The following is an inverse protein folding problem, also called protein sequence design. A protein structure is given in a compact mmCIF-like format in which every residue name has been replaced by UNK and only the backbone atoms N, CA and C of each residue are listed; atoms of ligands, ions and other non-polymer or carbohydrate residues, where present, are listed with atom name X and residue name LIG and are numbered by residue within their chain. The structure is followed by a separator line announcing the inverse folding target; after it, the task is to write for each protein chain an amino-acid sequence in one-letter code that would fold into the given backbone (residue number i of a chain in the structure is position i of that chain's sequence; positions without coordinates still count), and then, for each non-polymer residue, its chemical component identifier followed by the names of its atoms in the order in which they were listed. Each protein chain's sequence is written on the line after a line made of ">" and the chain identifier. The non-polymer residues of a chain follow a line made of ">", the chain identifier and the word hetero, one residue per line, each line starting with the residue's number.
data_IF_841651053004
#
_entry.id   IF_841651053004
#
_cell.length_a   1.000
_cell.length_b   1.000
_cell.length_c   1.000
_cell.angle_alpha   90.00
_cell.angle_beta   90.00
_cell.angle_gamma   90.00
#
_symmetry.space_group_name_H-M   'P 1'
#
loop_
_entity.id
_entity.type
_entity.pdbx_description
1 polymer ?
#
# COMPACT_ATOMS: atom_id res chain seq x y z
N UNK A 1 2.73 12.48 25.04
CA UNK A 1 1.00 13.06 23.80
C UNK A 1 0.32 11.31 23.93
N UNK A 2 -0.59 10.94 24.09
CA UNK A 2 -1.19 9.41 23.38
C UNK A 2 -2.74 10.12 23.17
N UNK A 3 -2.87 9.04 22.02
CA UNK A 3 -3.92 9.40 21.50
C UNK A 3 -5.19 8.75 22.64
N UNK A 4 -5.98 9.12 22.56
CA UNK A 4 -7.27 9.05 23.53
C UNK A 4 -8.24 8.60 22.69
N UNK A 5 -8.47 9.85 21.21
CA UNK A 5 -9.43 10.27 20.25
C UNK A 5 -9.20 9.19 19.16
N UNK A 6 -8.71 8.00 19.36
CA UNK A 6 -8.42 7.32 17.83
C UNK A 6 -9.46 7.26 17.28
N UNK A 7 -10.61 7.70 16.62
CA UNK A 7 -11.80 7.95 15.62
C UNK A 7 -11.51 8.74 15.22
N UNK A 8 -11.39 10.17 15.90
CA UNK A 8 -10.90 11.04 15.38
C UNK A 8 -10.09 11.43 14.63
N UNK A 9 -8.77 10.85 15.22
CA UNK A 9 -7.33 10.99 14.42
C UNK A 9 -7.76 9.99 13.25
N UNK A 10 -8.23 9.11 13.05
CA UNK A 10 -8.47 8.66 11.96
C UNK A 10 -9.17 8.94 10.81
N UNK A 11 -9.98 9.61 11.10
CA UNK A 11 -10.93 10.55 9.91
C UNK A 11 -10.02 11.08 9.04
N UNK A 12 -9.11 11.81 8.88
CA UNK A 12 -8.25 11.95 7.69
C UNK A 12 -7.79 11.22 7.03
N UNK A 13 -7.15 10.06 7.73
CA UNK A 13 -7.12 8.73 7.12
C UNK A 13 -7.93 7.97 6.26
N UNK A 14 -9.15 7.84 7.18
CA UNK A 14 -10.47 7.04 6.65
C UNK A 14 -10.93 7.75 4.73
N UNK A 15 -10.94 9.46 5.23
CA UNK A 15 -11.26 9.82 3.87
C UNK A 15 -10.08 10.09 2.79
N UNK A 16 -8.86 10.47 3.03
CA UNK A 16 -7.83 9.97 2.05
C UNK A 16 -7.92 8.60 1.10
N UNK A 17 -8.42 7.54 2.19
CA UNK A 17 -8.29 6.41 1.10
C UNK A 17 -9.98 6.45 0.33
N UNK A 18 -10.71 6.91 0.73
CA UNK A 18 -11.88 6.77 0.38
C UNK A 18 -11.62 7.95 -1.11
N UNK A 19 -11.31 8.87 -0.73
CA UNK A 19 -10.56 9.80 -1.76
C UNK A 19 -10.00 8.87 -3.23
N UNK A 20 -8.82 8.80 -2.56
CA UNK A 20 -7.48 7.92 -3.35
C UNK A 20 -8.10 6.84 -4.21
N UNK A 21 -9.26 5.72 -3.32
CA UNK A 21 -9.95 5.21 -4.43
C UNK A 21 -10.16 5.41 -5.70
N UNK A 22 -11.09 6.54 -5.40
CA UNK A 22 -12.14 7.20 -6.68
C UNK A 22 -10.72 7.60 -7.53
N UNK A 23 -9.95 8.49 -6.90
CA UNK A 23 -8.90 8.70 -8.03
C UNK A 23 -7.94 7.92 -8.49
N UNK A 24 -7.99 6.88 -8.46
CA UNK A 24 -7.24 5.56 -8.71
C UNK A 24 -7.74 4.83 -10.06
N UNK A 25 -9.12 4.62 -9.46
CA UNK A 25 -10.20 4.09 -10.11
C UNK A 25 -10.54 5.23 -11.35
N UNK A 26 -10.43 6.27 -11.11
CA UNK A 26 -10.67 7.07 -12.18
C UNK A 26 -9.34 7.00 -13.59
N UNK A 27 -8.77 6.46 -13.00
CA UNK A 27 -7.31 6.37 -14.44
C UNK A 27 -7.99 4.99 -15.26
N UNK A 28 -8.47 4.29 -14.64
CA UNK A 28 -8.40 3.21 -15.34
C UNK A 28 -9.70 3.39 -15.90
N UNK A 29 -11.05 4.42 -15.32
CA UNK A 29 -12.08 4.65 -16.47
C UNK A 29 -12.13 5.55 -17.80
N UNK A 30 -10.91 6.25 -17.32
CA UNK A 30 -10.34 7.53 -18.54
C UNK A 30 -9.71 6.57 -19.86
N UNK A 31 -8.64 5.60 -19.50
CA UNK A 31 -8.15 4.56 -20.74
C UNK A 31 -9.09 3.66 -21.34
N UNK A 32 -10.01 3.32 -20.53
CA UNK A 32 -11.38 2.26 -21.69
C UNK A 32 -12.06 2.88 -22.02
N UNK A 33 -12.22 4.64 -21.80
CA UNK A 33 -12.91 5.19 -22.38
C UNK A 33 -12.45 5.65 -23.78
N UNK A 34 -11.09 5.62 -23.70
CA UNK A 34 -10.15 5.60 -25.29
C UNK A 34 -9.92 4.43 -25.72
N UNK A 35 -10.77 3.73 -25.37
CA UNK A 35 -10.45 2.00 -25.73
C UNK A 35 -8.72 1.75 -25.74
N UNK A 36 -7.84 2.52 -24.93
CA UNK A 36 -7.47 2.04 -24.14
C UNK A 36 -6.82 0.77 -23.26
N UNK A 37 -5.65 0.29 -23.58
CA UNK A 37 -5.24 -1.14 -22.39
C UNK A 37 -5.02 -0.54 -20.89
N UNK A 38 -5.76 -0.25 -19.99
CA UNK A 38 -5.65 0.39 -18.78
C UNK A 38 -4.46 -0.44 -18.32
N UNK A 39 -3.37 0.24 -17.35
CA UNK A 39 -2.54 -0.53 -16.44
C UNK A 39 -3.16 -0.83 -15.31
N UNK A 40 -4.28 -0.20 -14.93
CA UNK A 40 -5.11 -0.64 -13.48
C UNK A 40 -5.66 -1.86 -13.68
N UNK A 41 -6.03 -2.91 -13.31
CA UNK A 41 -7.39 -3.88 -13.15
C UNK A 41 -8.05 -3.30 -12.09
N UNK A 42 -7.85 -2.95 -11.11
CA UNK A 42 -8.56 -2.75 -9.62
C UNK A 42 -7.69 -2.31 -8.53
N UNK A 43 -8.53 -1.26 -7.84
CA UNK A 43 -7.63 -0.83 -6.79
C UNK A 43 -8.67 -1.10 -5.43
N UNK A 44 -7.53 -1.54 -4.34
CA UNK A 44 -8.24 -1.67 -2.83
C UNK A 44 -7.75 -0.59 -1.77
N UNK A 45 -8.33 -0.68 -0.58
CA UNK A 45 -7.96 0.38 0.26
C UNK A 45 -8.13 0.09 1.63
N UNK A 46 -7.30 0.18 2.41
CA UNK A 46 -7.77 -0.11 3.87
C UNK A 46 -6.91 1.27 5.02
N UNK A 47 -7.96 1.63 5.85
CA UNK A 47 -7.56 1.93 7.16
C UNK A 47 -6.70 1.31 8.00
N UNK A 48 -5.82 1.22 8.49
CA UNK A 48 -5.07 0.06 9.64
C UNK A 48 -5.61 0.29 10.43
N UNK A 49 -6.17 -1.05 11.36
CA UNK A 49 -6.40 -1.34 12.36
C UNK A 49 -6.26 -0.64 13.46
N UNK A 50 -6.86 -0.13 14.51
CA UNK A 50 -6.30 0.54 15.83
C UNK A 50 -5.44 -0.62 16.48
N UNK A 51 -5.41 -1.66 16.89
CA UNK A 51 -5.06 -2.70 17.39
C UNK A 51 -3.47 -2.79 16.81
N UNK A 52 -3.50 -2.73 15.15
CA UNK A 52 -2.21 -2.91 14.29
C UNK A 52 -1.35 -2.30 14.75
N UNK A 53 -1.98 -0.57 14.67
CA UNK A 53 -1.07 0.64 14.79
C UNK A 53 -0.49 0.52 16.24
N UNK A 54 -1.30 0.20 17.30
CA UNK A 54 -0.81 0.23 18.60
C UNK A 54 0.65 -1.27 18.35
N UNK A 55 0.47 -2.14 17.91
CA UNK A 55 1.53 -3.47 17.69
C UNK A 55 2.68 -3.01 17.28
N UNK A 56 2.27 -2.27 16.24
CA UNK A 56 3.47 -1.91 14.81
C UNK A 56 4.27 -0.79 15.86
N UNK A 57 3.81 0.38 16.76
CA UNK A 57 4.30 1.10 17.20
C UNK A 57 5.56 0.70 18.98
N UNK A 58 4.49 -0.24 19.19
CA UNK A 58 5.50 -1.47 20.01
C UNK A 58 6.90 -1.84 19.66
N UNK A 59 6.65 -2.49 18.22
CA UNK A 59 7.62 -3.18 17.95
C UNK A 59 8.42 -2.74 17.17
N UNK A 60 8.34 -1.11 16.75
CA UNK A 60 9.38 -0.17 16.04
C UNK A 60 9.58 0.89 17.17
N UNK A 61 9.51 1.22 18.33
CA UNK A 61 9.64 1.86 19.52
C UNK A 61 9.10 3.49 18.33
N UNK A 62 7.64 3.04 18.11
CA UNK A 62 7.20 4.85 18.16
C UNK A 62 6.47 4.99 18.90
N UNK A 63 6.98 6.30 19.08
CA UNK A 63 5.79 7.23 20.17
C UNK A 63 4.53 8.47 19.85
N UNK A 64 3.79 8.13 20.22
CA UNK A 64 2.52 9.19 20.03
C UNK A 64 3.16 10.38 19.23
N UNK A 65 4.13 10.92 19.46
CA UNK A 65 4.43 12.19 18.92
C UNK A 65 4.66 12.66 17.78
N UNK A 66 5.45 11.26 17.42
CA UNK A 66 6.34 10.85 16.11
C UNK A 66 5.35 9.47 14.93
N UNK A 67 3.85 9.41 15.55
CA UNK A 67 3.20 8.48 14.90
C UNK A 67 2.96 8.70 13.64
N UNK A 68 2.53 10.25 13.48
CA UNK A 68 2.36 10.39 12.15
C UNK A 68 2.99 10.44 10.74
N UNK A 69 4.44 10.40 11.27
CA UNK A 69 5.57 11.00 10.31
C UNK A 69 5.97 9.60 10.45
N UNK A 70 6.45 8.54 11.05
CA UNK A 70 6.92 7.20 11.26
C UNK A 70 6.16 6.28 11.09
N UNK A 71 4.93 6.34 11.05
CA UNK A 71 4.49 4.96 10.45
C UNK A 71 3.21 5.30 9.19
N UNK A 72 4.13 5.30 8.22
CA UNK A 72 3.59 5.64 6.95
C UNK A 72 2.11 5.07 6.19
N UNK A 73 1.96 3.42 6.70
CA UNK A 73 0.98 2.94 6.12
C UNK A 73 -0.40 2.83 6.98
N UNK A 74 -1.15 3.92 7.61
CA UNK A 74 -2.02 4.39 8.12
C UNK A 74 -3.34 4.48 7.26
N UNK A 75 -2.80 5.10 6.48
CA UNK A 75 -3.44 5.10 4.60
C UNK A 75 -3.13 4.07 4.04
N UNK A 76 -3.80 2.93 3.42
CA UNK A 76 -3.00 1.74 2.23
C UNK A 76 -4.16 1.81 1.31
N UNK A 77 -3.31 1.75 0.15
CA UNK A 77 -4.08 1.71 -0.70
C UNK A 77 -3.05 0.93 -2.00
N UNK A 78 -4.22 -0.42 -2.59
CA UNK A 78 -3.49 -1.25 -3.61
C UNK A 78 -3.64 -1.18 -4.51
N UNK A 79 -3.00 -1.20 -5.95
CA UNK A 79 -3.08 -0.89 -7.31
C UNK A 79 -2.59 -2.32 -8.24
N UNK A 80 -3.76 -3.11 -8.45
CA UNK A 80 -3.24 -4.73 -9.35
C UNK A 80 -3.23 -4.03 -10.79
N UNK A 81 -2.17 -4.58 -11.40
CA UNK A 81 -2.00 -4.68 -12.67
C UNK A 81 -2.10 -5.96 -13.09
N UNK A 82 -2.10 -5.95 -14.69
CA UNK A 82 -1.94 -7.65 -15.13
C UNK A 82 -0.20 -7.52 -15.25
N UNK A 83 0.43 -7.04 -16.01
CA UNK A 83 1.95 -7.24 -16.56
C UNK A 83 2.90 -5.89 -15.74
N UNK A 84 3.60 -6.98 -15.31
CA UNK A 84 5.02 -6.14 -14.42
C UNK A 84 5.38 -4.54 -15.27
N UNK A 85 5.19 -4.64 -16.91
CA UNK A 85 5.23 -3.40 -17.41
C UNK A 85 4.01 -1.88 -16.64
N UNK A 86 3.13 -2.37 -16.74
CA UNK A 86 2.15 -1.60 -16.67
C UNK A 86 2.50 -1.10 -15.09
N UNK A 87 3.29 -1.94 -14.04
CA UNK A 87 3.88 -1.11 -12.92
C UNK A 87 4.28 0.20 -13.28
N UNK A 88 5.34 0.39 -14.13
CA UNK A 88 5.95 1.32 -14.33
C UNK A 88 5.14 2.69 -15.16
N UNK A 89 4.25 2.38 -15.33
CA UNK A 89 3.44 3.09 -16.10
C UNK A 89 2.64 3.97 -15.40
N UNK A 90 1.85 2.83 -13.96
CA UNK A 90 1.22 3.56 -13.04
C UNK A 90 2.35 4.50 -12.41
N UNK A 91 3.84 3.94 -11.88
CA UNK A 91 4.36 4.80 -10.94
C UNK A 91 4.14 6.44 -12.11
N UNK A 92 5.02 6.28 -13.55
CA UNK A 92 4.90 7.26 -14.09
C UNK A 92 3.55 8.13 -14.05
N UNK A 93 2.31 7.23 -13.97
CA UNK A 93 1.21 8.38 -14.09
C UNK A 93 1.13 9.28 -12.66
N UNK A 94 1.62 8.33 -11.56
CA UNK A 94 1.58 8.82 -10.25
C UNK A 94 2.35 10.38 -9.98
N UNK A 95 3.64 10.04 -10.70
CA UNK A 95 4.38 11.42 -10.41
C UNK A 95 4.25 12.54 -11.17
N UNK A 96 2.69 12.14 -12.47
CA UNK A 96 2.95 13.60 -12.71
C UNK A 96 1.48 14.51 -12.24
N UNK A 97 1.28 13.54 -11.23
CA UNK A 97 0.03 14.45 -10.72
C UNK A 97 0.04 15.52 -9.44
N UNK A 98 -0.60 16.52 -9.46
CA UNK A 98 -0.48 17.64 -9.02
C UNK A 98 -1.01 17.53 -7.64
N UNK A 99 -2.40 16.14 -7.45
CA UNK A 99 -2.44 16.68 -6.11
C UNK A 99 -2.73 15.36 -5.14
N UNK A 100 -0.88 15.10 -5.51
CA UNK A 100 -0.50 14.10 -4.29
C UNK A 100 1.22 14.20 -4.65
N UNK A 101 2.25 14.20 -3.51
CA UNK A 101 3.74 14.60 -3.46
C UNK A 101 4.07 12.97 -3.65
N UNK A 102 4.98 12.32 -4.44
CA UNK A 102 5.92 10.87 -3.79
C UNK A 102 6.88 11.29 -2.95
N UNK A 103 6.99 10.98 -1.73
CA UNK A 103 8.33 11.11 -0.84
C UNK A 103 9.42 10.12 -0.87
N UNK A 104 8.32 9.03 -0.89
CA UNK A 104 9.77 7.67 -1.28
C UNK A 104 8.89 6.84 -2.37
N UNK A 105 10.18 6.04 -2.33
CA UNK A 105 10.03 4.64 -3.10
C UNK A 105 10.56 3.48 -2.79
N UNK A 106 10.03 2.37 -3.37
CA UNK A 106 10.92 1.46 -2.93
C UNK A 106 10.74 0.58 -4.05
N UNK A 107 11.48 -0.51 -4.73
CA UNK A 107 11.10 -0.83 -5.79
C UNK A 107 11.58 -2.69 -5.56
N UNK A 108 10.40 -3.38 -4.89
CA UNK A 108 10.58 -4.77 -4.36
C UNK A 108 10.17 -5.87 -5.79
N UNK A 109 10.48 -5.36 -6.81
CA UNK A 109 9.78 -5.93 -7.66
C UNK A 109 11.33 -6.16 -8.36
N UNK A 110 12.68 -5.35 -8.94
CA UNK A 110 13.71 -5.45 -9.01
C UNK A 110 14.47 -5.06 -8.35
N UNK A 111 14.44 -5.41 -7.15
CA UNK A 111 15.08 -5.51 -6.04
C UNK A 111 14.16 -6.25 -4.58
N UNK A 112 14.12 -7.80 -5.08
CA UNK A 112 13.35 -8.72 -4.33
C UNK A 112 13.57 -8.91 -3.26
N UNK A 113 13.13 -9.05 -1.96
CA UNK A 113 13.41 -9.50 -0.68
C UNK A 113 13.85 -11.32 -0.47
N UNK A 114 14.31 -11.44 0.21
CA UNK A 114 14.90 -13.27 0.22
C UNK A 114 14.01 -13.74 0.29
N UNK A 115 12.99 -13.55 0.51
CA UNK A 115 11.41 -14.06 0.95
C UNK A 115 10.98 -14.06 -0.10
N UNK A 116 11.06 -13.88 -1.26
CA UNK A 116 10.48 -13.79 -2.87
C UNK A 116 8.74 -12.81 -3.11
N UNK A 117 8.93 -12.00 -1.48
CA UNK A 117 8.32 -10.66 -1.61
C UNK A 117 8.35 -9.90 -3.01
N UNK A 118 7.77 -9.48 -3.80
CA UNK A 118 7.67 -8.63 -4.52
C UNK A 118 6.60 -7.63 -4.71
N UNK A 119 6.41 -6.27 -4.66
CA UNK A 119 5.92 -5.28 -4.74
C UNK A 119 6.49 -3.95 -5.19
N UNK A 120 5.94 -2.74 -6.02
CA UNK A 120 6.44 -1.63 -5.57
C UNK A 120 5.42 -0.91 -4.95
N UNK A 121 6.70 -0.23 -3.59
CA UNK A 121 6.18 1.08 -2.97
C UNK A 121 6.41 2.49 -2.75
N UNK A 122 5.02 3.35 -2.94
CA UNK A 122 5.21 4.71 -3.03
C UNK A 122 4.66 5.31 -2.04
N UNK A 123 5.51 6.41 -0.96
CA UNK A 123 4.90 7.12 0.03
C UNK A 123 4.32 8.14 -0.61
N UNK A 124 3.46 8.82 -0.34
CA UNK A 124 3.00 9.77 -0.59
C UNK A 124 2.18 10.58 0.54
N UNK A 125 2.80 11.94 -0.12
CA UNK A 125 2.12 13.30 1.10
C UNK A 125 0.41 13.49 0.12
N UNK A 126 -0.58 13.46 0.97
CA UNK A 126 -1.85 13.82 0.31
C UNK A 126 -3.01 14.39 1.05
N UNK A 127 -3.44 15.56 0.71
CA UNK A 127 -4.03 16.57 1.74
C UNK A 127 -5.31 16.57 1.67
N UNK A 128 -5.81 16.73 2.81
CA UNK A 128 -7.53 15.98 2.83
C UNK A 128 -7.79 17.37 3.46
N UNK A 129 -9.31 18.15 3.22
CA UNK A 129 -10.45 18.98 4.04
C UNK A 129 -11.02 18.37 4.99
N UNK A 130 -10.75 19.28 5.65
CA UNK A 130 -12.17 18.43 7.10
C UNK A 130 -12.57 19.53 7.57
N UNK A 131 -13.28 18.78 8.56
CA UNK A 131 -14.17 20.70 9.28
C UNK A 131 -13.12 21.32 10.14
N UNK A 132 -12.48 20.70 10.69
CA UNK A 132 -11.13 21.65 10.93
C UNK A 132 -9.95 22.20 10.41
N UNK A 133 -10.17 22.05 8.85
CA UNK A 133 -9.24 22.49 7.73
C UNK A 133 -8.58 21.41 7.16
N UNK A 134 -7.39 22.16 6.53
CA UNK A 134 -6.60 20.85 5.85
C UNK A 134 -5.49 20.20 6.29
N UNK A 135 -5.47 19.08 6.47
CA UNK A 135 -4.58 18.20 6.90
C UNK A 135 -4.02 16.99 6.09
N UNK A 136 -2.72 17.46 5.92
CA UNK A 136 -1.42 16.49 5.39
C UNK A 136 -1.81 15.07 5.77
N UNK A 137 -1.44 14.01 5.14
CA UNK A 137 -0.85 12.98 5.66
C UNK A 137 -0.51 11.71 4.88
N UNK A 138 0.64 10.73 5.13
CA UNK A 138 0.41 9.74 4.63
C UNK A 138 0.33 8.94 4.38
N UNK A 139 0.27 8.27 3.34
CA UNK A 139 -0.48 6.99 2.53
C UNK A 139 0.57 6.23 2.25
N UNK A 140 0.43 5.33 1.73
CA UNK A 140 1.26 4.31 0.96
C UNK A 140 0.73 3.51 0.07
N UNK A 141 0.85 3.46 -0.94
CA UNK A 141 0.20 2.90 -2.64
C UNK A 141 1.57 1.44 -2.88
N UNK A 142 0.82 0.55 -2.64
CA UNK A 142 1.46 -0.40 -3.42
C UNK A 142 1.07 -1.10 -4.50
N UNK A 143 1.58 -1.37 -5.48
CA UNK A 143 1.80 -1.99 -7.12
C UNK A 143 2.35 -2.95 -7.07
N UNK A 144 1.77 -4.17 -7.43
CA UNK A 144 1.60 -5.36 -7.72
C UNK A 144 0.68 -5.84 -8.82
N UNK A 145 1.51 -6.64 -9.48
CA UNK A 145 0.37 -7.79 -10.16
C UNK A 145 -0.17 -8.73 -10.03
N UNK A 146 -1.40 -9.45 -10.51
CA UNK A 146 -2.10 -10.14 -9.84
C UNK A 146 -1.41 -11.46 -8.96
N UNK A 147 -0.58 -11.77 -9.95
CA UNK A 147 0.20 -13.11 -9.62
C UNK A 147 1.11 -12.62 -8.27
N UNK A 148 1.67 -11.41 -8.38
CA UNK A 148 1.98 -10.77 -6.69
C UNK A 148 1.43 -10.95 -5.66
N UNK A 149 0.23 -10.65 -6.26
CA UNK A 149 -0.47 -10.19 -4.93
C UNK A 149 -1.16 -11.54 -4.16
N UNK A 150 -1.36 -12.96 -5.27
CA UNK A 150 -1.90 -14.04 -4.62
C UNK A 150 -0.59 -14.53 -4.24
N UNK A 151 0.41 -14.63 -4.29
CA UNK A 151 2.23 -15.10 -3.87
C UNK A 151 1.49 -14.62 -2.17
N UNK A 152 1.96 -13.49 -2.27
CA UNK A 152 1.81 -12.61 -1.19
C UNK A 152 0.50 -12.70 -0.22
N UNK A 153 -0.77 -13.40 -0.91
CA UNK A 153 -1.37 -13.73 0.37
C UNK A 153 -1.17 -15.05 0.55
N UNK A 154 -0.96 -15.74 -0.21
CA UNK A 154 -0.56 -17.26 0.26
C UNK A 154 0.69 -17.51 1.62
N UNK A 155 1.80 -16.79 1.36
CA UNK A 155 2.59 -16.43 2.21
C UNK A 155 1.89 -15.68 3.56
N UNK A 156 1.49 -14.72 3.49
CA UNK A 156 1.14 -14.18 4.38
C UNK A 156 -0.06 -15.59 5.36
N UNK A 157 -0.72 -16.28 4.60
CA UNK A 157 -1.80 -17.18 5.23
C UNK A 157 -0.68 -18.22 6.02
N UNK A 158 0.44 -18.46 5.70
CA UNK A 158 1.20 -19.83 5.68
C UNK A 158 1.86 -19.18 6.77
N UNK A 159 2.43 -18.23 6.80
CA UNK A 159 3.02 -17.37 8.16
C UNK A 159 2.30 -17.27 9.44
N UNK A 160 0.87 -17.35 9.25
CA UNK A 160 -0.24 -17.19 10.10
C UNK A 160 -0.28 -18.86 10.68
N UNK A 161 -0.51 -19.63 9.67
CA UNK A 161 -0.65 -21.30 10.01
C UNK A 161 0.90 -21.79 10.83
N UNK A 162 2.15 -21.56 10.44
CA UNK A 162 2.76 -22.25 10.78
C UNK A 162 3.36 -20.93 12.03
N UNK A 163 3.38 -19.90 12.73
CA UNK A 163 3.09 -18.81 13.45
C UNK A 163 4.41 -18.17 13.02
N UNK A 164 5.09 -18.13 11.74
CA UNK A 164 6.08 -17.37 11.13
C UNK A 164 7.17 -18.27 10.73
N UNK A 165 7.69 -19.90 11.27
CA UNK A 165 7.80 -20.60 11.46
C UNK A 165 7.63 -22.04 10.28
N UNK A 166 8.10 -22.06 9.26
CA UNK A 166 7.55 -22.41 7.94
C UNK A 166 8.16 -24.15 7.88
N UNK A 167 7.66 -25.12 7.59
CA UNK A 167 8.62 -26.42 6.73
C UNK A 167 9.57 -25.55 5.84
N UNK A 168 11.01 -25.89 5.55
CA UNK A 168 11.90 -25.68 4.59
C UNK A 168 11.22 -26.35 3.39
N UNK A 169 10.62 -27.15 3.41
CA UNK A 169 10.09 -27.48 1.88
C UNK A 169 8.80 -26.28 1.57
N UNK A 170 8.47 -25.84 2.18
CA UNK A 170 7.35 -24.77 1.21
C UNK A 170 7.73 -22.98 1.77
N UNK A 171 8.92 -23.25 2.46
CA UNK A 171 10.46 -22.21 2.17
C UNK A 171 10.46 -22.16 0.49
N UNK A 172 10.97 -23.46 0.10
CA UNK A 172 11.66 -23.47 -1.39
C UNK A 172 10.65 -23.53 -2.13
N UNK A 173 9.87 -24.20 -2.43
CA UNK A 173 8.22 -23.67 -2.80
C UNK A 173 7.66 -22.39 -3.52
N UNK A 174 7.56 -21.47 -2.40
CA UNK A 174 7.67 -20.38 -2.25
C UNK A 174 8.24 -19.30 -2.84
N UNK A 175 9.90 -19.92 -2.85
CA UNK A 175 10.72 -18.83 -4.08
C UNK A 175 10.86 -19.20 -4.96
N UNK A 176 10.55 -20.71 -5.36
CA UNK A 176 10.39 -20.84 -6.67
C UNK A 176 9.65 -20.38 -7.42
N UNK A 177 8.21 -20.49 -6.96
CA UNK A 177 6.81 -19.94 -7.34
C UNK A 177 7.02 -18.24 -7.51
N UNK A 178 7.63 -17.43 -6.56
CA UNK A 178 8.06 -15.93 -6.68
C UNK A 178 8.76 -15.69 -7.74
N UNK A 179 9.41 -16.49 -8.45
CA UNK A 179 9.89 -16.40 -9.85
C UNK A 179 9.84 -15.99 -10.94
N UNK A 180 8.26 -16.73 -10.79
CA UNK A 180 7.70 -17.06 -12.15
C UNK A 180 6.74 -15.63 -12.42
#
# INVERSE_FOLDING_TARGET
>A
YMITEWEEFLDPYIQAVGELKIKLRGIRKQYRKQNRHSPIEFVTGRVKPIESIKEKMIRRGISYDTLEQDLQDIAGLRVMVQFVDDVQEVVSILHKRQDMRIIQERDYIKHRKASGYRSYHLIIEYTVDTINGSKTILAEIQIRTLAMNFWATIEHSLNYKYQGDFPEEIKERLEITARI
#
